data_IF_886566183211
#
_entry.id   IF_886566183211
#
_cell.length_a   1.000
_cell.length_b   1.000
_cell.length_c   1.000
_cell.angle_alpha   90.00
_cell.angle_beta   90.00
_cell.angle_gamma   90.00
#
_symmetry.space_group_name_H-M   'P 1'
#
loop_
_entity.id
_entity.type
_entity.pdbx_description
1 polymer ?
#
# COMPACT_ATOMS: atom_id res chain seq x y z
N UNK A 1 -14.33 -29.09 -33.14
CA UNK A 1 -13.77 -27.58 -32.53
C UNK A 1 -14.15 -27.80 -30.90
N UNK A 2 -13.22 -28.03 -29.99
CA UNK A 2 -13.78 -28.53 -28.29
C UNK A 2 -13.06 -27.17 -27.70
N UNK A 3 -13.80 -26.64 -26.88
CA UNK A 3 -13.09 -25.56 -26.08
C UNK A 3 -12.72 -26.36 -24.56
N UNK A 4 -11.66 -26.26 -24.30
CA UNK A 4 -10.52 -26.62 -23.33
C UNK A 4 -11.50 -26.27 -21.98
N UNK A 5 -11.58 -27.45 -20.77
CA UNK A 5 -11.79 -27.29 -19.39
C UNK A 5 -11.14 -26.34 -18.58
N UNK A 6 -12.31 -25.16 -17.83
CA UNK A 6 -11.68 -24.42 -16.91
C UNK A 6 -11.31 -25.34 -15.45
N UNK A 7 -9.92 -25.05 -14.98
CA UNK A 7 -9.04 -25.28 -14.10
C UNK A 7 -9.45 -24.69 -12.80
N UNK A 8 -10.54 -25.61 -11.89
CA UNK A 8 -11.24 -25.01 -10.91
C UNK A 8 -9.90 -25.51 -9.74
N UNK A 9 -9.43 -24.79 -9.02
CA UNK A 9 -8.25 -25.15 -8.11
C UNK A 9 -9.11 -24.91 -6.99
N UNK A 10 -9.91 -26.04 -6.75
CA UNK A 10 -10.01 -26.62 -4.92
C UNK A 10 -8.60 -26.77 -4.38
N UNK A 11 -8.97 -25.42 -3.42
CA UNK A 11 -7.96 -25.77 -2.26
C UNK A 11 -8.45 -26.31 -0.97
N UNK A 12 -8.18 -27.55 -1.11
CA UNK A 12 -8.24 -28.46 0.09
C UNK A 12 -7.23 -28.04 1.45
N UNK A 13 -7.93 -27.95 2.27
CA UNK A 13 -7.19 -27.74 3.83
C UNK A 13 -5.80 -28.69 3.89
N UNK A 14 -4.34 -28.19 4.21
CA UNK A 14 -3.49 -29.02 4.28
C UNK A 14 -2.61 -27.86 5.25
N UNK A 15 -2.70 -28.33 6.53
CA UNK A 15 -2.11 -27.83 8.05
C UNK A 15 -0.81 -27.90 7.55
N UNK A 16 0.24 -27.23 6.31
CA UNK A 16 1.80 -26.94 6.51
C UNK A 16 2.25 -26.44 7.72
N UNK A 17 2.87 -27.67 8.66
CA UNK A 17 3.18 -26.79 9.88
C UNK A 17 4.84 -25.53 9.73
N UNK A 18 4.34 -24.77 10.55
CA UNK A 18 4.99 -23.62 10.41
C UNK A 18 6.53 -22.93 10.04
N UNK A 19 7.10 -24.20 10.06
CA UNK A 19 8.38 -24.19 9.56
C UNK A 19 8.66 -24.12 8.18
N UNK A 20 8.20 -25.04 7.29
CA UNK A 20 7.93 -25.18 6.01
C UNK A 20 7.80 -23.98 5.69
N UNK A 21 6.87 -22.91 5.52
CA UNK A 21 6.16 -21.96 5.11
C UNK A 21 7.32 -21.00 5.10
N UNK A 22 8.03 -20.57 6.20
CA UNK A 22 8.72 -19.30 6.48
C UNK A 22 9.80 -19.50 5.27
N UNK A 23 10.21 -20.54 4.33
CA UNK A 23 11.47 -20.81 3.27
C UNK A 23 10.91 -20.98 1.62
N UNK A 24 9.59 -20.80 1.78
CA UNK A 24 8.86 -20.56 0.07
C UNK A 24 7.65 -19.35 0.61
N UNK A 25 7.50 -18.27 1.12
CA UNK A 25 6.53 -17.14 0.45
C UNK A 25 7.64 -16.34 -0.74
N UNK A 26 6.20 -16.38 -1.52
CA UNK A 26 6.82 -16.13 -2.82
C UNK A 26 7.19 -14.37 -2.94
N UNK A 27 7.95 -13.92 -3.26
CA UNK A 27 8.15 -12.22 -3.59
C UNK A 27 7.24 -11.58 -2.99
N UNK A 28 7.37 -10.68 -2.18
CA UNK A 28 6.13 -9.85 -1.48
C UNK A 28 5.48 -8.87 -2.72
N UNK A 29 6.45 -8.77 -3.41
CA UNK A 29 5.31 -8.06 -4.99
C UNK A 29 4.83 -8.71 -5.92
N UNK A 30 4.65 -10.29 -5.61
CA UNK A 30 3.82 -10.87 -6.40
C UNK A 30 2.46 -11.44 -5.49
N UNK A 31 2.38 -10.89 -4.23
CA UNK A 31 0.94 -10.54 -3.32
C UNK A 31 0.08 -9.48 -3.83
N UNK A 32 -1.12 -10.30 -4.00
CA UNK A 32 -2.60 -9.37 -4.12
C UNK A 32 -2.86 -9.14 -2.75
N UNK A 33 -3.33 -7.90 -2.24
CA UNK A 33 -3.54 -7.41 -0.90
C UNK A 33 -4.68 -6.67 -1.44
N UNK A 34 -5.87 -7.11 -0.67
CA UNK A 34 -7.15 -6.13 -0.87
C UNK A 34 -7.94 -6.46 -0.09
N UNK A 35 -9.35 -5.68 0.08
CA UNK A 35 -10.31 -5.43 1.42
C UNK A 35 -10.61 -7.54 1.31
N UNK A 36 -10.37 -8.47 0.42
CA UNK A 36 -10.60 -10.19 0.32
C UNK A 36 -9.31 -10.26 0.51
N UNK A 37 -8.57 -9.70 0.08
CA UNK A 37 -7.16 -10.70 0.21
C UNK A 37 -6.19 -10.64 1.51
N UNK A 38 -6.07 -11.39 2.86
CA UNK A 38 -5.39 -11.16 3.65
C UNK A 38 -4.15 -11.52 4.07
N UNK A 39 -3.03 -10.29 4.12
CA UNK A 39 -1.89 -11.02 4.35
C UNK A 39 -1.78 -11.03 6.28
N UNK A 40 -2.82 -11.50 7.16
CA UNK A 40 -2.46 -11.88 8.57
C UNK A 40 -2.13 -11.29 9.11
N UNK A 41 -1.42 -11.66 10.06
CA UNK A 41 0.79 -10.80 10.44
C UNK A 41 1.67 -11.07 9.94
N UNK A 42 1.42 -11.19 8.31
CA UNK A 42 2.64 -11.49 7.33
C UNK A 42 4.01 -10.36 8.01
N UNK A 43 5.09 -10.56 8.07
CA UNK A 43 6.48 -9.62 8.60
C UNK A 43 7.21 -9.87 7.32
N UNK A 44 7.89 -8.94 6.55
CA UNK A 44 8.95 -9.22 5.46
C UNK A 44 9.88 -9.41 6.13
N UNK A 45 11.01 -10.21 5.89
CA UNK A 45 12.19 -10.39 6.75
C UNK A 45 13.26 -9.20 6.00
N UNK A 46 13.43 -8.99 4.95
CA UNK A 46 13.87 -8.01 4.69
C UNK A 46 14.10 -6.18 4.51
N UNK A 47 13.20 -6.00 5.91
CA UNK A 47 13.10 -4.50 6.27
C UNK A 47 14.11 -3.94 6.94
N UNK A 48 14.23 -2.52 6.47
CA UNK A 48 15.58 -1.81 6.85
C UNK A 48 14.70 -0.54 6.92
N UNK A 49 15.43 1.00 7.61
CA UNK A 49 15.45 1.88 7.05
C UNK A 49 16.03 2.76 5.66
N UNK A 50 15.33 3.91 5.72
CA UNK A 50 15.22 4.59 4.84
C UNK A 50 14.83 6.51 5.40
N UNK A 51 15.64 7.12 5.57
CA UNK A 51 15.62 8.48 6.36
C UNK A 51 14.41 8.11 7.60
N UNK A 52 14.35 7.33 8.38
CA UNK A 52 13.76 6.96 9.68
C UNK A 52 12.52 6.12 9.12
N UNK A 53 12.27 5.64 8.07
CA UNK A 53 10.91 5.29 7.61
C UNK A 53 11.27 3.24 7.51
N UNK A 54 10.62 2.94 7.71
CA UNK A 54 10.53 1.12 7.41
C UNK A 54 10.15 0.90 5.96
N UNK A 55 11.36 0.27 5.75
CA UNK A 55 10.93 -0.30 3.82
C UNK A 55 11.53 -1.68 3.22
N UNK A 56 10.77 -2.27 2.58
CA UNK A 56 12.29 -3.48 2.16
C UNK A 56 13.26 -3.09 1.39
N UNK A 57 14.20 -3.55 1.32
CA UNK A 57 15.21 -3.43 0.76
C UNK A 57 14.97 -3.98 -0.36
N UNK A 58 14.63 -4.56 -0.97
CA UNK A 58 13.96 -4.43 -2.28
C UNK A 58 13.80 -2.98 -3.05
N UNK A 59 12.90 -2.68 -2.54
CA UNK A 59 12.56 -1.28 -3.50
C UNK A 59 13.60 -0.03 -3.20
N UNK A 60 15.02 0.01 -2.47
CA UNK A 60 15.55 0.75 -2.33
C UNK A 60 16.29 1.59 -3.55
N UNK A 61 16.74 0.78 -4.29
CA UNK A 61 17.65 1.03 -5.34
C UNK A 61 16.75 1.81 -6.54
N UNK A 62 15.08 1.27 -6.58
CA UNK A 62 14.18 1.78 -7.73
C UNK A 62 13.31 3.45 -6.95
N UNK A 63 13.03 2.94 -5.38
CA UNK A 63 12.77 4.28 -4.62
C UNK A 63 14.10 5.76 -4.35
N UNK A 64 15.26 5.36 -4.63
CA UNK A 64 16.08 6.50 -5.03
C UNK A 64 16.36 6.64 -6.05
N UNK A 65 15.68 5.73 -7.44
CA UNK A 65 15.93 6.51 -8.69
C UNK A 65 14.70 7.62 -9.06
N UNK A 66 13.55 7.19 -8.11
CA UNK A 66 12.46 7.70 -8.45
C UNK A 66 12.28 8.95 -7.81
N UNK A 67 12.84 9.26 -6.45
CA UNK A 67 12.97 10.42 -5.87
C UNK A 67 14.42 10.98 -6.12
N UNK A 68 15.38 10.82 -7.14
CA UNK A 68 16.53 11.43 -7.55
C UNK A 68 16.05 11.88 -9.19
N UNK A 69 15.06 11.36 -10.01
CA UNK A 69 14.51 11.86 -10.92
C UNK A 69 13.57 13.31 -11.13
N UNK A 70 12.84 12.66 -9.86
CA UNK A 70 11.54 13.79 -9.36
C UNK A 70 12.44 15.37 -8.90
N UNK A 71 13.44 14.58 -7.81
CA UNK A 71 14.41 16.39 -7.41
C UNK A 71 14.88 17.40 -8.74
N UNK A 72 15.57 16.48 -9.80
CA UNK A 72 16.03 16.99 -11.36
C UNK A 72 14.80 17.35 -12.24
N UNK A 73 13.40 17.43 -12.04
CA UNK A 73 12.71 17.54 -12.49
C UNK A 73 11.74 19.11 -11.48
N UNK A 74 12.92 19.52 -10.18
CA UNK A 74 12.63 20.62 -9.33
C UNK A 74 11.38 20.02 -8.08
N UNK A 75 10.71 18.99 -8.23
CA UNK A 75 9.78 17.93 -6.97
C UNK A 75 10.96 17.55 -5.93
N UNK A 76 10.92 18.24 -4.84
CA UNK A 76 11.33 17.86 -3.61
C UNK A 76 10.32 16.79 -3.12
N UNK A 77 10.73 15.79 -3.38
CA UNK A 77 9.57 14.93 -3.18
C UNK A 77 10.57 13.49 -1.66
N UNK A 78 9.44 13.73 -1.00
CA UNK A 78 9.83 12.69 0.64
C UNK A 78 8.83 11.21 0.75
N UNK A 79 9.55 9.90 1.21
CA UNK A 79 8.96 9.23 1.68
C UNK A 79 7.86 9.49 3.26
N UNK A 80 6.99 9.65 3.80
CA UNK A 80 6.50 10.00 5.23
C UNK A 80 5.84 8.49 5.50
N UNK A 81 5.69 7.50 4.58
CA UNK A 81 5.28 5.83 5.68
C UNK A 81 5.23 5.29 4.35
N UNK A 82 5.92 4.23 5.00
CA UNK A 82 6.43 2.96 4.72
C UNK A 82 5.69 1.63 4.98
N UNK A 83 6.79 0.76 5.80
CA UNK A 83 6.15 -0.57 6.01
C UNK A 83 5.70 -0.60 7.80
N UNK A 84 4.05 -1.04 7.86
CA UNK A 84 3.13 -1.04 8.70
C UNK A 84 3.33 -2.79 9.24
N UNK A 85 3.13 -2.54 10.22
CA UNK A 85 3.17 -4.65 10.71
C UNK A 85 1.51 -4.36 11.32
N UNK A 86 0.99 -4.96 11.15
CA UNK A 86 -0.50 -5.64 11.45
C UNK A 86 -0.96 -4.54 12.61
N UNK A 87 -0.29 -4.53 13.90
CA UNK A 87 -0.27 -4.25 15.03
C UNK A 87 -0.45 -2.76 14.82
N UNK A 88 0.60 -2.09 13.59
CA UNK A 88 0.37 -0.49 13.70
C UNK A 88 -0.94 -0.23 12.75
N UNK A 89 -1.10 -0.45 11.90
CA UNK A 89 -2.36 -1.18 11.12
C UNK A 89 -3.67 -1.12 11.83
N UNK A 90 -3.63 -2.31 12.86
CA UNK A 90 -4.94 -2.21 13.93
C UNK A 90 -4.71 -0.79 14.68
N UNK A 91 -3.83 -0.17 15.26
CA UNK A 91 -3.71 1.54 15.75
C UNK A 91 -4.43 2.08 14.29
N UNK A 92 -4.01 2.23 13.39
CA UNK A 92 -3.63 3.12 12.37
C UNK A 92 -5.25 3.27 12.27
N UNK A 93 -6.18 2.01 11.56
CA UNK A 93 -7.50 1.64 11.18
C UNK A 93 -8.37 2.05 12.64
N UNK A 94 -7.75 1.78 13.77
CA UNK A 94 -9.01 2.02 14.95
C UNK A 94 -9.20 3.94 14.80
N UNK A 95 -7.67 4.71 14.62
CA UNK A 95 -7.88 5.60 14.68
C UNK A 95 -8.62 6.59 13.39
N UNK A 96 -8.42 6.34 12.67
CA UNK A 96 -9.79 6.45 11.69
C UNK A 96 -11.00 6.35 11.69
N UNK A 97 -11.24 5.04 12.75
CA UNK A 97 -13.12 5.15 12.58
C UNK A 97 -13.23 5.69 14.36
N UNK A 98 -12.21 6.26 14.71
CA UNK A 98 -12.62 6.96 15.92
C UNK A 98 -12.91 8.41 15.39
N UNK A 99 -11.93 8.54 14.45
CA UNK A 99 -12.16 10.23 13.76
C UNK A 99 -13.67 10.22 13.24
N UNK A 100 -14.14 9.35 12.77
CA UNK A 100 -15.75 8.76 11.49
C UNK A 100 -16.62 9.21 12.74
N UNK A 101 -16.45 8.57 14.10
CA UNK A 101 -17.25 8.48 15.11
C UNK A 101 -17.76 9.64 15.93
N UNK A 102 -15.91 10.53 16.04
CA UNK A 102 -16.42 11.70 16.26
C UNK A 102 -17.07 13.08 14.86
N UNK A 103 -16.74 12.75 14.21
CA UNK A 103 -17.82 13.26 12.75
C UNK A 103 -18.67 13.37 12.33
N UNK A 104 -19.26 12.21 13.20
CA UNK A 104 -20.78 11.36 13.09
C UNK A 104 -21.10 10.73 13.90
N UNK A 105 -21.55 11.61 14.99
CA UNK A 105 -21.92 10.88 16.69
C UNK A 105 -23.09 10.37 16.69
N UNK A 106 -23.82 10.38 15.72
CA UNK A 106 -25.08 9.13 15.36
C UNK A 106 -24.99 7.95 15.07
N UNK A 107 -23.57 7.59 14.72
CA UNK A 107 -22.84 6.23 13.56
C UNK A 107 -22.55 5.43 14.36
N UNK A 108 -23.17 4.34 14.21
CA UNK A 108 -22.40 3.00 15.14
C UNK A 108 -21.30 2.69 14.44
N UNK A 109 -20.39 1.71 15.65
CA UNK A 109 -18.94 1.64 15.49
C UNK A 109 -19.12 0.74 13.64
N UNK A 110 -19.82 -0.35 13.16
CA UNK A 110 -19.80 -0.73 12.15
C UNK A 110 -20.26 0.26 10.60
N UNK A 111 -20.73 1.23 11.04
CA UNK A 111 -20.83 2.45 9.81
C UNK A 111 -19.64 3.50 9.98
N UNK A 112 -19.05 3.64 10.92
CA UNK A 112 -17.88 3.95 11.37
C UNK A 112 -16.52 3.36 10.37
N UNK A 113 -16.52 1.88 11.02
CA UNK A 113 -15.52 1.18 10.49
C UNK A 113 -15.89 1.21 8.78
N UNK A 114 -16.92 1.42 8.28
CA UNK A 114 -17.53 0.69 7.14
C UNK A 114 -16.73 2.34 6.21
N UNK A 115 -16.72 3.52 6.65
CA UNK A 115 -16.34 4.03 6.44
C UNK A 115 -15.04 4.81 6.18
N UNK A 116 -14.31 4.62 6.83
CA UNK A 116 -13.03 3.89 7.72
C UNK A 116 -12.26 3.33 6.53
N UNK A 117 -13.32 2.63 6.22
CA UNK A 117 -11.87 1.04 5.29
C UNK A 117 -12.32 1.68 3.60
N UNK A 118 -12.66 2.92 3.65
CA UNK A 118 -12.59 3.63 2.01
C UNK A 118 -11.62 4.28 1.96
N UNK A 119 -10.59 4.85 2.81
CA UNK A 119 -9.21 5.21 2.99
C UNK A 119 -8.37 4.49 3.57
N UNK A 120 -8.88 3.83 4.55
CA UNK A 120 -7.37 3.34 5.54
C UNK A 120 -8.15 1.65 5.36
N UNK A 121 -6.81 1.10 5.23
CA UNK A 121 -7.37 -0.48 4.94
C UNK A 121 -7.82 -1.05 6.45
N UNK A 122 -8.30 -2.50 6.73
CA UNK A 122 -8.26 -3.16 7.59
C UNK A 122 -6.91 -3.74 7.75
N UNK A 123 -6.70 -4.10 9.06
CA UNK A 123 -5.53 -4.88 9.54
C UNK A 123 -5.42 -5.85 8.84
N UNK A 124 -4.39 -6.64 8.22
CA UNK A 124 -4.18 -7.71 7.31
C UNK A 124 -4.21 -7.09 5.89
N UNK A 125 -5.34 -6.26 5.62
CA UNK A 125 -5.31 -5.56 4.33
C UNK A 125 -4.84 -4.51 4.17
N UNK A 126 -3.64 -4.15 4.76
CA UNK A 126 -2.81 -2.48 3.98
C UNK A 126 -1.55 -3.46 3.08
N UNK A 127 -1.38 -3.01 1.97
CA UNK A 127 -0.09 -3.08 1.33
C UNK A 127 1.02 -2.76 1.94
N UNK A 128 0.71 -1.84 2.71
CA UNK A 128 1.90 -1.26 3.78
C UNK A 128 2.42 -2.44 4.57
N UNK A 129 1.89 -3.26 4.95
CA UNK A 129 2.31 -4.29 5.40
C UNK A 129 3.46 -5.56 4.72
N UNK A 130 3.74 -5.10 3.50
CA UNK A 130 4.53 -5.75 2.59
C UNK A 130 5.83 -5.35 2.67
N UNK A 131 6.30 -3.82 3.02
CA UNK A 131 7.59 -3.07 3.37
C UNK A 131 7.85 -2.87 1.61
N UNK A 132 6.48 -2.94 0.53
CA UNK A 132 6.98 -2.95 -0.52
C UNK A 132 6.00 -1.52 -1.19
N UNK A 133 5.65 -0.86 -0.39
CA UNK A 133 4.77 0.16 -0.65
C UNK A 133 5.05 1.46 0.53
N UNK A 134 5.16 2.55 -0.02
CA UNK A 134 5.12 3.54 0.21
C UNK A 134 4.00 4.50 0.26
N UNK A 135 4.35 5.84 1.27
CA UNK A 135 3.74 7.02 0.82
C UNK A 135 4.56 7.81 0.53
N UNK A 136 3.77 8.83 -0.60
CA UNK A 136 5.29 9.59 -0.94
C UNK A 136 4.78 11.30 -1.17
N UNK A 137 4.98 12.45 -0.54
CA UNK A 137 4.69 13.76 -0.34
C UNK A 137 5.70 14.58 -0.93
N UNK A 138 5.05 15.60 -1.29
CA UNK A 138 5.96 16.73 -1.84
C UNK A 138 5.96 18.45 -0.90
N UNK A 139 6.92 18.77 -1.25
CA UNK A 139 7.53 20.36 -0.43
C UNK A 139 6.17 21.60 -0.99
N UNK A 140 5.83 21.10 -2.40
CA UNK A 140 4.42 21.55 -2.95
C UNK A 140 3.46 22.05 -1.63
N UNK A 141 2.96 20.98 -0.91
CA UNK A 141 1.90 21.76 -0.61
C UNK A 141 2.43 20.99 0.74
N UNK A 142 3.52 21.90 1.77
CA UNK A 142 4.15 21.46 2.88
C UNK A 142 4.11 19.51 3.33
N UNK A 143 4.13 18.77 2.63
CA UNK A 143 3.93 16.98 2.85
C UNK A 143 2.69 16.55 3.03
N UNK A 144 1.60 17.82 3.14
CA UNK A 144 0.01 17.25 3.63
C UNK A 144 -0.47 16.29 2.35
N UNK A 145 -0.80 14.87 2.79
CA UNK A 145 -1.76 14.26 2.18
C UNK A 145 -2.92 15.18 1.12
N UNK A 146 -2.67 15.14 -0.27
CA UNK A 146 -3.81 15.84 -1.03
C UNK A 146 -3.70 15.19 -2.46
N UNK A 147 -5.36 15.32 -2.76
CA UNK A 147 -5.53 14.49 -3.95
C UNK A 147 -5.64 15.95 -5.54
N UNK A 148 -5.34 16.72 -5.21
CA UNK A 148 -6.06 18.34 -5.42
C UNK A 148 -5.09 17.76 -7.40
N UNK A 149 -5.57 17.38 -8.80
CA UNK A 149 -4.96 17.43 -9.55
C UNK A 149 -3.67 18.49 -10.20
N UNK A 150 -4.00 19.72 -9.67
CA UNK A 150 -3.32 20.73 -9.61
C UNK A 150 -1.60 20.82 -8.91
N UNK A 151 -1.57 19.96 -8.03
CA UNK A 151 -0.54 19.59 -7.55
C UNK A 151 0.71 18.82 -9.22
N UNK A 152 1.64 19.94 -8.89
CA UNK A 152 2.41 18.75 -9.85
C UNK A 152 3.28 17.63 -9.04
N UNK A 153 3.31 17.32 -8.46
CA UNK A 153 4.04 16.22 -8.04
C UNK A 153 2.74 14.91 -8.01
N UNK A 154 1.94 15.03 -8.11
CA UNK A 154 0.59 14.45 -7.98
C UNK A 154 0.45 13.98 -9.89
N UNK A 155 0.45 14.54 -10.33
CA UNK A 155 0.98 14.61 -12.20
C UNK A 155 1.92 14.16 -12.74
N UNK A 156 3.41 14.25 -11.83
CA UNK A 156 4.31 13.72 -11.84
C UNK A 156 4.58 12.50 -11.63
N UNK A 157 3.87 11.80 -10.72
CA UNK A 157 3.92 10.69 -9.67
C UNK A 157 3.09 9.71 -10.69
N UNK A 158 2.13 10.26 -11.25
CA UNK A 158 1.00 9.37 -12.53
C UNK A 158 1.80 8.70 -13.81
N UNK A 159 2.69 9.91 -14.04
CA UNK A 159 3.33 9.88 -15.55
C UNK A 159 4.60 9.25 -15.29
N UNK A 160 5.22 9.15 -14.29
CA UNK A 160 6.65 8.68 -14.19
C UNK A 160 6.94 7.62 -12.88
N UNK A 161 6.27 7.16 -12.26
CA UNK A 161 6.44 6.25 -11.34
C UNK A 161 6.59 4.82 -11.74
N UNK A 162 5.79 4.14 -12.91
CA UNK A 162 6.37 2.82 -13.59
C UNK A 162 7.06 2.87 -14.39
N UNK A 163 8.15 3.81 -14.65
CA UNK A 163 9.22 4.16 -14.89
C UNK A 163 10.71 3.42 -13.79
N UNK A 164 10.06 3.26 -12.93
CA UNK A 164 10.70 2.89 -11.44
C UNK A 164 10.16 1.75 -10.45
N UNK A 165 9.07 1.09 -11.61
CA UNK A 165 8.92 0.51 -10.88
C UNK A 165 7.99 -0.07 -9.47
N UNK A 166 6.97 1.59 -9.65
CA UNK A 166 6.20 2.07 -8.84
C UNK A 166 4.78 1.99 -9.53
N UNK A 167 3.79 2.01 -9.04
CA UNK A 167 2.45 2.58 -9.54
C UNK A 167 1.79 2.87 -8.29
N UNK A 168 1.09 3.93 -8.25
CA UNK A 168 -0.24 4.48 -7.69
C UNK A 168 -1.11 3.03 -7.30
N UNK A 169 -1.23 2.32 -6.37
CA UNK A 169 -2.40 1.52 -6.40
C UNK A 169 -3.77 1.80 -6.23
N UNK A 170 -4.31 3.04 -5.97
CA UNK A 170 -5.29 3.71 -5.91
C UNK A 170 -5.92 4.52 -6.62
N UNK A 171 -5.95 4.41 -7.93
CA UNK A 171 -6.39 5.48 -9.06
C UNK A 171 -7.63 5.46 -8.72
N UNK A 172 -8.14 7.10 -9.64
CA UNK A 172 -9.17 7.58 -10.17
C UNK A 172 -10.15 6.20 -10.64
N UNK A 173 -10.12 5.09 -11.27
CA UNK A 173 -10.64 4.54 -11.88
C UNK A 173 -10.88 3.29 -11.01
N UNK A 174 -10.84 3.14 -9.77
CA UNK A 174 -11.24 1.80 -8.94
C UNK A 174 -12.18 2.44 -7.87
N UNK A 175 -13.31 1.72 -7.22
CA UNK A 175 -13.92 1.80 -6.35
C UNK A 175 -13.42 1.49 -4.63
N UNK A 176 -12.78 0.57 -4.95
CA UNK A 176 -12.18 -0.02 -3.38
C UNK A 176 -11.86 1.00 -2.20
N UNK A 177 -10.76 2.07 -3.13
CA UNK A 177 -10.44 2.78 -1.89
C UNK A 177 -10.66 4.06 -3.15
N UNK A 178 -10.80 4.72 -2.33
CA UNK A 178 -10.76 6.59 -2.68
C UNK A 178 -9.01 6.63 -3.01
N UNK A 179 -8.99 7.46 -4.14
CA UNK A 179 -7.96 7.93 -4.83
C UNK A 179 -6.91 8.43 -4.01
N UNK A 180 -5.45 7.61 -3.79
CA UNK A 180 -4.25 7.94 -3.29
C UNK A 180 -3.76 8.18 -4.03
N UNK A 181 -2.97 9.36 -4.85
CA UNK A 181 -1.77 9.74 -5.63
C UNK A 181 -0.40 9.09 -4.95
N UNK A 182 -0.40 9.61 -3.51
CA UNK A 182 0.63 9.49 -2.21
C UNK A 182 1.14 7.88 -2.60
N UNK A 183 0.01 6.89 -2.85
CA UNK A 183 0.32 5.64 -2.00
C UNK A 183 0.95 5.04 -3.51
N UNK A 184 1.65 4.52 -3.14
CA UNK A 184 2.82 4.02 -4.56
C UNK A 184 3.39 2.86 -3.88
N UNK A 185 2.60 1.49 -5.08
CA UNK A 185 3.34 0.09 -4.69
C UNK A 185 4.22 -0.39 -5.82
N UNK A 186 5.24 -0.95 -5.10
CA UNK A 186 6.27 -1.93 -5.98
C UNK A 186 5.80 -3.14 -6.46
N UNK A 187 6.02 -2.93 -8.13
CA UNK A 187 6.02 -4.02 -8.49
C UNK A 187 7.38 -3.98 -9.73
N UNK A 188 8.45 -5.22 -9.43
CA UNK A 188 9.65 -5.32 -10.27
C UNK A 188 9.13 -5.75 -11.71
N UNK A 189 9.73 -4.95 -12.61
CA UNK A 189 9.59 -5.29 -14.44
C UNK A 189 10.67 -6.61 -14.48
#
# INVERSE_FOLDING_TARGET
MKIPPLVLLCITNLTVTNQALKNSLPDPSLYTVSKTISLGTYIPEDITKFNGISVSKRILPDLQRLLKAADKDGLKLKVVSGYRSYIQQQTTFKSWTTKELQRHPSWTQAQAEQEANTYSAKPGHSEHQLGTTVDILSSENNYHFSADPKLKYVAWLEKNSSKYNFKISYPKTQTEYTYEPWHLRWHPH
#
